data_IF_876062853848
#
_entry.id   IF_876062853848
#
_cell.length_a   1.000
_cell.length_b   1.000
_cell.length_c   1.000
_cell.angle_alpha   90.00
_cell.angle_beta   90.00
_cell.angle_gamma   90.00
#
_symmetry.space_group_name_H-M   'P 1'
#
loop_
_entity.id
_entity.type
_entity.pdbx_description
1 polymer ?
#
# COMPACT_ATOMS: atom_id res chain seq x y z
N UNK A 1 -12.06 9.41 -0.45
CA UNK A 1 -11.73 11.17 -0.72
C UNK A 1 -10.86 11.42 0.45
N UNK A 2 -11.10 11.38 1.73
CA UNK A 2 -10.09 11.84 3.13
C UNK A 2 -8.85 11.45 2.89
N UNK A 3 -8.25 10.05 2.50
CA UNK A 3 -6.73 10.04 2.40
C UNK A 3 -6.08 10.57 1.31
N UNK A 4 -6.51 10.79 -0.06
CA UNK A 4 -5.61 11.60 -0.99
C UNK A 4 -5.61 13.05 -0.21
N UNK A 5 -6.36 13.82 -0.25
CA UNK A 5 -6.22 14.89 0.69
C UNK A 5 -5.17 14.87 1.80
N UNK A 6 -5.00 14.10 2.66
CA UNK A 6 -3.71 13.99 3.61
C UNK A 6 -2.73 13.81 3.03
N UNK A 7 -2.63 12.83 2.15
CA UNK A 7 -1.17 12.61 1.71
C UNK A 7 -1.25 13.40 0.91
N UNK A 8 -1.72 14.20 -0.11
CA UNK A 8 -1.05 15.63 -0.98
C UNK A 8 -0.90 16.58 -0.01
N UNK A 9 -1.53 16.97 1.32
CA UNK A 9 -1.63 17.76 2.40
C UNK A 9 -0.26 17.52 2.95
N UNK A 10 0.51 16.75 3.40
CA UNK A 10 1.82 16.23 3.67
C UNK A 10 2.52 15.97 2.95
N UNK A 11 2.67 15.85 1.74
CA UNK A 11 3.61 16.14 0.61
C UNK A 11 3.94 17.62 0.39
N UNK A 12 2.42 18.84 0.32
CA UNK A 12 2.94 20.30 0.34
C UNK A 12 3.30 20.41 1.48
N UNK A 13 3.08 19.63 2.60
CA UNK A 13 4.17 20.29 4.58
C UNK A 13 5.60 19.88 4.02
N UNK A 14 6.03 18.63 3.15
CA UNK A 14 7.56 18.79 2.95
C UNK A 14 7.91 19.67 1.95
N UNK A 15 7.30 20.00 1.60
CA UNK A 15 7.22 21.29 -0.05
C UNK A 15 7.77 20.63 -1.57
N UNK A 16 7.21 19.65 -1.47
CA UNK A 16 6.27 18.60 -2.93
C UNK A 16 5.69 19.09 -3.42
N UNK A 17 5.81 18.89 -4.79
CA UNK A 17 4.44 19.52 -5.46
C UNK A 17 3.74 17.87 -5.61
N UNK A 18 2.26 18.08 -5.77
CA UNK A 18 2.06 16.77 -5.77
C UNK A 18 0.22 17.31 -6.53
N UNK A 19 -0.33 16.82 -7.70
CA UNK A 19 -1.38 16.45 -8.04
C UNK A 19 -2.78 15.79 -8.05
N UNK A 20 -3.75 15.59 -7.29
CA UNK A 20 -4.33 14.16 -7.15
C UNK A 20 -5.18 14.51 -8.53
N UNK A 21 -5.31 12.86 -9.64
CA UNK A 21 -5.87 13.13 -10.79
C UNK A 21 -5.81 11.36 -10.96
N UNK A 22 -6.88 11.10 -11.76
CA UNK A 22 -7.45 9.75 -13.05
C UNK A 22 -7.37 10.42 -14.37
N UNK A 23 -6.48 11.24 -14.91
CA UNK A 23 -6.15 11.21 -16.16
C UNK A 23 -5.06 10.56 -16.34
N UNK A 24 -4.46 9.17 -17.34
CA UNK A 24 -3.36 8.86 -17.58
C UNK A 24 -2.53 9.67 -18.32
N UNK A 25 -2.35 10.96 -18.76
CA UNK A 25 -1.26 11.51 -19.62
C UNK A 25 -1.02 12.23 -18.06
N UNK A 26 -1.46 12.62 -17.29
CA UNK A 26 -1.13 13.20 -16.39
C UNK A 26 -0.08 12.21 -15.57
N UNK A 27 -0.67 11.20 -15.11
CA UNK A 27 0.00 9.87 -13.96
C UNK A 27 1.28 9.77 -15.21
N UNK A 28 0.79 9.35 -16.15
CA UNK A 28 2.13 8.95 -17.00
C UNK A 28 3.21 10.04 -17.47
N UNK A 29 3.07 11.48 -17.24
CA UNK A 29 4.17 12.17 -17.42
C UNK A 29 4.31 12.85 -15.85
N UNK A 30 3.80 12.11 -14.93
CA UNK A 30 4.67 12.42 -12.94
C UNK A 30 5.85 11.61 -13.28
N UNK A 31 6.78 11.86 -12.40
CA UNK A 31 8.05 11.97 -11.75
C UNK A 31 7.89 10.76 -11.00
N UNK A 32 6.83 10.57 -10.39
CA UNK A 32 6.76 9.51 -9.49
C UNK A 32 4.71 9.39 -8.88
N UNK A 33 4.75 8.12 -8.76
CA UNK A 33 3.18 7.78 -8.71
C UNK A 33 2.70 7.58 -7.23
N UNK A 34 1.79 8.12 -6.82
CA UNK A 34 1.40 6.93 -4.94
C UNK A 34 -0.23 6.92 -5.49
N UNK A 35 -0.17 5.51 -4.92
CA UNK A 35 -1.59 5.18 -5.12
C UNK A 35 -2.46 4.75 -3.79
N UNK A 36 -2.87 5.74 -3.18
CA UNK A 36 -3.50 5.70 -1.66
C UNK A 36 -5.02 4.66 -2.00
N UNK A 37 -5.19 4.06 -1.05
CA UNK A 37 -6.57 3.57 -0.87
C UNK A 37 -7.14 3.25 -0.23
N UNK A 38 -8.46 3.31 0.47
CA UNK A 38 -9.17 3.15 1.38
C UNK A 38 -10.53 2.36 0.38
N UNK A 39 -11.07 2.03 2.01
CA UNK A 39 -12.53 0.68 1.73
C UNK A 39 -11.85 -1.08 0.84
N UNK A 40 -12.76 -1.20 0.40
CA UNK A 40 -12.66 -2.82 0.12
C UNK A 40 -11.87 -3.18 -1.37
N UNK A 41 -11.27 -3.99 -1.37
CA UNK A 41 -10.55 -4.54 -2.81
C UNK A 41 -10.85 -4.68 -3.12
N UNK A 42 -12.97 -5.96 -3.73
CA UNK A 42 -13.23 -6.07 -4.91
C UNK A 42 -13.33 -4.93 -5.45
N UNK A 43 -14.61 -3.53 -4.79
CA UNK A 43 -15.01 -2.85 -5.36
C UNK A 43 -14.00 -1.61 -5.82
N UNK A 44 -12.43 -1.48 -5.37
CA UNK A 44 -11.71 -0.82 -5.80
C UNK A 44 -11.37 -1.43 -6.80
N UNK A 45 -10.61 -2.76 -7.01
CA UNK A 45 -10.37 -3.43 -8.35
C UNK A 45 -11.41 -3.29 -9.50
N UNK A 46 -12.51 -3.12 -9.55
CA UNK A 46 -13.39 -2.91 -10.29
C UNK A 46 -13.68 -1.48 -10.85
N UNK A 47 -13.30 -0.33 -9.80
CA UNK A 47 -13.54 1.06 -10.22
C UNK A 47 -12.46 1.15 -11.08
N UNK A 48 -11.02 1.04 -10.87
CA UNK A 48 -10.11 0.78 -11.87
C UNK A 48 -9.47 0.20 -13.32
N UNK A 49 -10.61 -1.17 -12.89
CA UNK A 49 -11.14 -1.83 -14.26
C UNK A 49 -11.89 -1.31 -15.29
N UNK A 50 -13.27 -0.34 -14.25
CA UNK A 50 -14.19 0.10 -15.30
C UNK A 50 -13.46 1.53 -15.49
N UNK A 51 -12.61 2.31 -15.32
CA UNK A 51 -12.39 3.62 -15.45
C UNK A 51 -10.99 3.54 -16.22
N UNK A 52 -10.19 2.15 -16.98
CA UNK A 52 -9.29 1.77 -17.39
C UNK A 52 -7.68 1.70 -16.94
N UNK A 53 -7.56 2.44 -15.36
CA UNK A 53 -6.73 2.82 -14.57
C UNK A 53 -6.08 1.84 -14.34
N UNK A 54 -6.07 0.35 -13.93
CA UNK A 54 -5.50 -0.52 -13.77
C UNK A 54 -4.37 -0.45 -14.70
N UNK A 55 -4.89 -0.66 -16.35
CA UNK A 55 -3.28 -0.81 -17.11
C UNK A 55 -1.96 0.81 -16.68
N UNK A 56 -2.77 1.72 -16.47
CA UNK A 56 -1.85 2.69 -16.48
C UNK A 56 -1.31 2.97 -15.38
N UNK A 57 -1.91 2.26 -14.21
CA UNK A 57 -0.85 1.87 -12.95
C UNK A 57 0.16 1.11 -13.39
N UNK A 58 -0.38 -0.19 -13.86
CA UNK A 58 0.39 -1.26 -14.51
C UNK A 58 1.53 -0.69 -14.77
N UNK A 59 1.66 0.32 -15.80
CA UNK A 59 2.32 0.72 -16.79
C UNK A 59 3.31 1.79 -15.70
N UNK A 60 2.88 2.48 -14.89
CA UNK A 60 3.43 3.72 -14.40
C UNK A 60 4.49 2.75 -13.14
N UNK A 61 3.71 1.46 -12.59
CA UNK A 61 4.51 0.52 -11.93
C UNK A 61 6.16 0.17 -12.46
N UNK A 62 5.71 -0.27 -13.63
CA UNK A 62 6.90 -0.99 -14.16
C UNK A 62 7.89 -0.05 -15.32
N UNK A 63 7.46 1.47 -15.65
CA UNK A 63 8.38 2.55 -15.80
C UNK A 63 9.49 2.72 -15.33
N UNK A 64 9.70 2.21 -14.12
CA UNK A 64 10.49 2.66 -13.59
C UNK A 64 10.82 4.17 -12.52
N UNK A 65 9.76 4.91 -13.05
CA UNK A 65 9.63 5.76 -11.50
C UNK A 65 9.31 5.00 -10.29
N UNK A 66 9.65 6.08 -9.15
CA UNK A 66 9.48 5.75 -8.15
C UNK A 66 7.25 5.52 -7.98
N UNK A 67 6.91 4.60 -7.55
CA UNK A 67 5.76 4.06 -7.18
C UNK A 67 5.42 3.55 -5.68
N UNK A 68 4.43 4.64 -5.13
CA UNK A 68 4.42 3.96 -3.54
C UNK A 68 2.53 3.91 -3.08
N UNK A 69 2.21 2.25 -3.10
CA UNK A 69 0.79 1.95 -2.67
C UNK A 69 0.82 2.43 -1.02
N UNK A 70 0.09 2.65 -0.75
CA UNK A 70 -0.34 3.39 0.82
C UNK A 70 -1.86 1.97 1.16
N UNK A 71 -1.68 1.61 2.14
CA UNK A 71 -2.54 0.45 2.57
C UNK A 71 -3.54 0.10 1.47
N UNK A 72 -5.13 0.36 1.12
CA UNK A 72 -5.63 -0.68 0.01
C UNK A 72 -4.79 -0.90 -0.84
N UNK A 73 -3.65 0.60 -1.30
CA UNK A 73 -3.08 0.41 -2.45
C UNK A 73 -2.00 -0.20 -2.48
N UNK A 74 -1.42 -0.43 -1.74
CA UNK A 74 -0.37 -1.40 -1.16
C UNK A 74 -0.80 -3.15 -1.36
N UNK A 75 -2.51 -3.73 -1.34
CA UNK A 75 -2.74 -4.81 -1.30
C UNK A 75 -3.33 -5.04 -2.73
N UNK A 76 -3.52 -3.58 -3.51
CA UNK A 76 -4.08 -4.05 -4.84
C UNK A 76 -3.21 -4.17 -5.59
N UNK A 77 -1.54 -3.93 -5.30
CA UNK A 77 -0.31 -4.67 -6.09
C UNK A 77 -0.45 -5.93 -6.05
N UNK A 78 -1.01 -6.83 -5.06
CA UNK A 78 -0.51 -8.07 -5.13
C UNK A 78 -1.49 -9.28 -6.29
N UNK A 79 -0.91 -9.92 -6.39
CA UNK A 79 -1.95 -11.21 -7.62
C UNK A 79 -3.34 -11.28 -7.23
N UNK A 80 -3.82 -11.07 -5.98
CA UNK A 80 -5.13 -11.05 -5.29
C UNK A 80 -5.73 -11.19 -4.01
N UNK A 81 -7.15 -10.95 -3.51
CA UNK A 81 -7.02 -10.81 -2.45
C UNK A 81 -8.19 -11.81 -1.83
N UNK A 82 -8.38 -12.48 -0.94
CA UNK A 82 -9.40 -12.80 -0.32
C UNK A 82 -10.65 -12.36 0.19
N UNK A 83 -10.23 -10.70 0.28
CA UNK A 83 -11.32 -10.00 0.32
C UNK A 83 -12.60 -10.17 -0.83
N UNK A 84 -13.66 -10.56 -0.13
CA UNK A 84 -14.81 -10.01 -1.18
C UNK A 84 -15.01 -11.37 -1.91
N UNK A 85 -14.62 -12.49 -1.34
CA UNK A 85 -14.17 -13.90 -2.05
C UNK A 85 -15.55 -14.73 -0.78
N UNK A 86 -16.14 -15.13 -0.97
CA UNK A 86 -17.32 -16.06 -0.11
C UNK A 86 -16.42 -17.62 -0.21
N UNK A 87 -15.43 -17.35 1.29
CA UNK A 87 -14.93 -18.63 1.60
C UNK A 87 -15.66 -19.89 2.07
N UNK A 88 -16.87 -19.81 2.43
CA UNK A 88 -17.99 -21.64 2.71
C UNK A 88 -17.99 -22.00 0.94
N UNK A 89 -17.63 -21.20 -0.13
CA UNK A 89 -18.21 -21.76 -1.50
C UNK A 89 -16.90 -22.20 -2.46
N UNK A 90 -15.72 -20.93 -1.99
CA UNK A 90 -14.69 -21.44 -2.88
C UNK A 90 -13.19 -21.66 -2.07
N UNK A 91 -12.62 -22.53 -2.20
CA UNK A 91 -11.41 -22.97 -1.46
C UNK A 91 -10.48 -22.74 -2.42
N UNK A 92 -9.37 -21.61 -1.90
CA UNK A 92 -8.97 -21.33 -3.27
C UNK A 92 -9.04 -19.87 -4.33
N UNK A 93 -10.21 -19.54 -4.18
CA UNK A 93 -10.41 -18.38 -5.02
C UNK A 93 -9.82 -16.98 -4.78
N UNK A 94 -9.57 -16.24 -4.93
CA UNK A 94 -9.34 -15.08 -5.06
C UNK A 94 -9.95 -13.84 -5.85
N UNK A 95 -10.09 -12.57 -5.38
CA UNK A 95 -10.28 -11.23 -6.63
C UNK A 95 -8.85 -10.96 -6.89
N UNK A 96 -8.89 -10.93 -7.96
CA UNK A 96 -7.55 -10.87 -8.98
C UNK A 96 -7.57 -9.46 -8.99
N UNK A 97 -6.29 -9.15 -8.21
CA UNK A 97 -5.12 -7.93 -8.14
C UNK A 97 -4.75 -7.15 -9.21
N UNK A 98 -3.84 -6.08 -9.03
CA UNK A 98 -2.95 -5.72 -10.32
C UNK A 98 -1.43 -6.96 -10.68
N UNK A 99 -1.27 -7.32 -9.76
CA UNK A 99 -0.19 -8.48 -10.32
C UNK A 99 1.16 -7.62 -10.82
N UNK A 100 1.39 -6.56 -10.10
CA UNK A 100 2.74 -6.06 -10.17
C UNK A 100 3.58 -7.02 -9.16
N UNK A 101 3.41 -7.03 -7.58
CA UNK A 101 3.89 -7.57 -6.64
C UNK A 101 3.95 -9.09 -6.32
N UNK A 102 4.18 -10.38 -6.85
CA UNK A 102 3.65 -11.65 -6.29
C UNK A 102 3.40 -11.80 -4.80
N UNK A 103 2.27 -12.30 -5.14
CA UNK A 103 1.57 -12.57 -3.71
C UNK A 103 0.02 -12.38 -3.30
N UNK A 104 -0.37 -12.64 -1.70
CA UNK A 104 -1.64 -13.02 -1.56
C UNK A 104 -1.83 -11.54 -0.69
N UNK A 105 -3.37 -11.14 -0.45
CA UNK A 105 -3.92 -10.42 0.45
C UNK A 105 -4.87 -11.45 1.33
N UNK A 106 -4.63 -11.57 2.70
CA UNK A 106 -5.19 -12.51 3.71
C UNK A 106 -6.20 -11.52 4.46
N UNK A 107 -7.13 -12.56 5.22
CA UNK A 107 -7.88 -11.76 6.33
C UNK A 107 -6.81 -12.16 7.73
N UNK A 108 -7.26 -11.35 8.83
CA UNK A 108 -6.66 -11.76 10.07
C UNK A 108 -6.87 -12.84 10.89
N UNK A 109 -6.74 -14.16 11.04
CA UNK A 109 -7.62 -14.95 11.61
C UNK A 109 -6.74 -15.22 13.23
N UNK A 110 -7.23 -14.36 13.83
CA UNK A 110 -6.88 -13.95 15.64
C UNK A 110 -7.66 -14.25 16.40
N UNK A 111 -7.92 -14.73 17.19
CA UNK A 111 -9.25 -14.99 18.15
C UNK A 111 -9.57 -14.12 19.10
N UNK A 112 -8.06 -14.08 19.83
CA UNK A 112 -7.33 -12.81 20.66
C UNK A 112 -7.45 -11.35 20.52
N UNK A 113 -7.18 -11.02 19.31
CA UNK A 113 -7.62 -9.13 18.97
C UNK A 113 -8.65 -9.10 17.97
N UNK A 114 -8.73 -7.95 18.45
CA UNK A 114 -9.94 -7.47 17.68
C UNK A 114 -9.71 -7.28 16.71
N UNK A 115 -10.91 -7.67 14.58
CA UNK A 115 -10.07 -7.01 14.15
C UNK A 115 -11.53 -6.64 13.40
N UNK A 116 -11.23 -5.21 12.59
CA UNK A 116 -9.23 -4.65 12.17
C UNK A 116 -8.54 -4.32 12.92
N UNK A 117 -7.53 -4.22 13.02
CA UNK A 117 -6.52 -3.50 13.83
C UNK A 117 -6.48 -2.17 13.71
N UNK A 118 -6.69 -1.18 14.20
CA UNK A 118 -7.04 0.27 14.59
C UNK A 118 -5.70 0.63 15.51
N UNK A 119 -5.06 1.62 15.55
CA UNK A 119 -4.37 2.21 16.03
C UNK A 119 -2.32 1.93 15.66
N UNK A 120 -1.87 2.60 16.73
CA UNK A 120 -0.30 2.76 16.32
C UNK A 120 0.49 1.55 17.04
N UNK A 121 1.16 0.93 15.82
CA UNK A 121 2.18 -0.27 16.25
C UNK A 121 3.51 0.40 15.89
N UNK A 122 4.25 -0.84 16.00
CA UNK A 122 6.30 -0.77 16.00
C UNK A 122 6.11 -1.21 14.62
N UNK A 123 7.02 -1.05 13.99
CA UNK A 123 7.55 -1.70 12.73
C UNK A 123 9.01 -2.16 13.39
N UNK A 124 9.22 -3.07 12.81
CA UNK A 124 10.41 -4.40 13.19
C UNK A 124 10.90 -4.96 11.85
N UNK A 125 12.03 -5.37 11.99
CA UNK A 125 12.69 -5.94 10.98
C UNK A 125 12.51 -5.37 10.06
N UNK A 126 12.94 -3.93 9.96
CA UNK A 126 13.12 -3.04 8.50
C UNK A 126 14.12 -3.37 7.76
N UNK A 127 14.31 -3.62 6.67
CA UNK A 127 15.46 -4.09 5.52
C UNK A 127 14.97 -2.43 4.53
N UNK A 128 13.87 -2.08 4.37
CA UNK A 128 13.43 -1.20 3.41
C UNK A 128 14.08 0.00 3.30
N UNK A 129 14.39 0.84 2.52
CA UNK A 129 15.07 2.14 2.38
C UNK A 129 14.46 3.34 2.85
N UNK A 130 12.58 3.45 2.90
CA UNK A 130 12.23 4.50 3.11
C UNK A 130 11.75 4.18 5.10
N UNK A 131 12.32 3.18 5.31
CA UNK A 131 11.81 2.64 6.93
C UNK A 131 13.14 2.93 7.64
N UNK A 132 12.55 3.40 9.38
CA UNK A 132 13.50 3.20 10.61
C UNK A 132 12.93 2.06 11.27
N UNK A 133 14.09 1.63 11.48
CA UNK A 133 13.73 0.65 12.65
C UNK A 133 12.98 1.10 14.22
N UNK A 134 11.87 0.69 14.45
CA UNK A 134 11.47 0.97 15.79
C UNK A 134 10.42 2.30 15.38
N UNK A 135 10.44 2.75 14.76
CA UNK A 135 9.46 3.81 14.69
C UNK A 135 7.83 2.97 14.57
N UNK A 136 7.11 4.25 15.23
CA UNK A 136 5.55 3.64 15.40
C UNK A 136 4.89 4.49 14.34
N UNK A 137 3.91 3.72 13.40
CA UNK A 137 3.30 4.35 12.72
C UNK A 137 2.00 3.97 12.91
N UNK A 138 0.91 4.43 12.46
CA UNK A 138 -0.68 4.42 12.53
C UNK A 138 -1.52 3.43 11.42
N UNK A 139 -1.93 1.87 12.10
CA UNK A 139 -2.91 1.35 10.97
C UNK A 139 -4.34 1.31 11.35
N UNK A 140 -4.74 0.78 9.95
CA UNK A 140 -6.83 0.73 10.34
C UNK A 140 -6.70 -0.41 9.12
N UNK A 141 -6.83 -1.56 9.22
CA UNK A 141 -7.36 -2.86 8.26
C UNK A 141 -7.52 -4.08 8.79
N UNK A 142 -8.29 -4.95 8.53
CA UNK A 142 -8.70 -6.19 8.45
C UNK A 142 -7.68 -7.64 7.74
N UNK A 143 -7.12 -7.15 6.57
CA UNK A 143 -6.55 -8.31 5.85
C UNK A 143 -4.86 -7.74 5.31
N UNK A 144 -4.36 -8.14 5.28
CA UNK A 144 -2.89 -7.75 5.61
C UNK A 144 -2.08 -8.99 4.00
N UNK A 145 -0.67 -7.83 3.68
CA UNK A 145 -0.46 -9.26 2.58
C UNK A 145 0.64 -9.94 2.67
N UNK A 146 0.86 -10.75 2.02
CA UNK A 146 2.22 -11.70 1.78
C UNK A 146 2.54 -12.10 0.62
N UNK A 147 3.88 -11.39 1.03
CA UNK A 147 4.81 -11.43 -0.99
C UNK A 147 4.64 -13.09 -0.86
N UNK A 148 5.34 -13.12 -2.20
CA UNK A 148 5.98 -14.57 -2.32
C UNK A 148 7.71 -14.79 -2.36
N UNK A 149 7.62 -13.42 -2.49
CA UNK A 149 9.22 -13.69 -2.63
C UNK A 149 9.48 -12.57 -1.46
N UNK A 150 9.74 -13.62 -0.08
CA UNK A 150 10.16 -12.51 0.68
C UNK A 150 11.21 -11.30 1.39
N UNK A 151 12.01 -11.05 0.14
CA UNK A 151 12.98 -10.50 -0.06
C UNK A 151 12.01 -9.26 -0.73
N UNK A 152 11.01 -9.34 -0.58
CA UNK A 152 10.06 -8.23 -1.19
C UNK A 152 9.55 -7.30 0.19
N UNK A 153 9.68 -8.39 0.93
CA UNK A 153 9.13 -7.28 2.65
C UNK A 153 9.88 -6.57 3.56
N UNK A 154 9.77 -5.24 3.16
CA UNK A 154 10.97 -4.48 3.02
C UNK A 154 10.99 -4.29 4.52
N UNK A 155 9.67 -4.33 5.73
CA UNK A 155 9.50 -4.33 7.32
C UNK A 155 8.35 -4.82 7.81
N UNK A 156 7.92 -5.07 9.17
CA UNK A 156 6.83 -5.51 9.68
C UNK A 156 6.75 -5.74 10.62
N UNK A 157 5.05 -5.52 11.49
CA UNK A 157 4.91 -5.34 12.32
C UNK A 157 4.15 -6.66 12.85
N UNK A 158 3.83 -6.62 14.30
CA UNK A 158 3.11 -7.55 14.99
C UNK A 158 1.94 -7.22 15.53
N UNK A 159 0.74 -8.35 15.15
CA UNK A 159 -0.57 -7.92 15.45
C UNK A 159 -1.37 -9.66 15.84
N UNK A 160 -0.88 -10.39 17.15
CA UNK A 160 -1.34 -11.39 17.10
C UNK A 160 -0.23 -12.07 15.68
N UNK A 161 -0.26 -12.30 15.28
CA UNK A 161 0.93 -12.60 13.98
C UNK A 161 1.67 -11.45 13.50
N UNK A 162 2.92 -11.90 13.31
CA UNK A 162 4.03 -10.94 12.28
C UNK A 162 3.72 -11.09 11.40
N UNK A 163 3.56 -10.05 10.13
CA UNK A 163 2.99 -10.03 8.56
C UNK A 163 3.91 -8.69 8.20
N UNK A 164 3.78 -8.70 6.89
CA UNK A 164 4.59 -7.64 6.00
C UNK A 164 3.53 -6.55 6.15
N UNK A 165 4.30 -5.00 6.97
CA UNK A 165 4.11 -3.83 7.12
C UNK A 165 4.10 -2.75 5.88
N UNK A 166 5.25 -3.27 5.08
CA UNK A 166 6.25 -2.41 3.93
C UNK A 166 6.95 -3.77 2.91
N UNK A 167 6.33 -3.23 1.73
CA UNK A 167 7.37 -4.14 0.41
C UNK A 167 7.90 -2.72 0.00
N UNK A 168 9.27 -3.21 -0.70
CA UNK A 168 10.10 -2.70 -1.49
C UNK A 168 10.73 -3.63 -2.83
N UNK A 169 10.10 -3.31 -3.73
CA UNK A 169 10.99 -4.27 -5.29
C UNK A 169 11.15 -3.05 -6.10
N UNK A 170 12.03 -2.73 -6.08
CA UNK A 170 13.05 -2.19 -7.32
C UNK A 170 12.86 -0.96 -7.22
N UNK A 171 11.69 -0.02 -8.05
CA UNK A 171 11.16 1.46 -7.91
C UNK A 171 9.56 1.34 -7.23
N UNK A 172 9.22 0.10 -6.71
CA UNK A 172 7.52 0.09 -6.45
C UNK A 172 7.69 -0.28 -4.79
N UNK A 173 7.25 0.62 -4.18
CA UNK A 173 7.61 0.90 -2.39
C UNK A 173 5.87 0.84 -1.96
N UNK A 174 5.39 -0.24 -0.76
CA UNK A 174 4.07 0.00 -0.34
C UNK A 174 4.08 -0.05 0.90
N UNK A 175 3.30 0.66 1.99
CA UNK A 175 2.72 0.41 2.99
C UNK A 175 1.72 -0.04 3.58
N UNK A 176 1.47 -0.91 4.38
CA UNK A 176 0.20 -0.93 4.91
C UNK A 176 -0.38 -0.32 5.91
N UNK A 177 0.47 0.46 6.56
CA UNK A 177 0.03 1.87 7.27
C UNK A 177 -0.37 2.67 6.77
N UNK A 178 -0.50 4.14 7.41
CA UNK A 178 -1.12 5.19 6.62
C UNK A 178 -0.05 6.24 7.47
N UNK A 179 0.93 6.65 6.05
CA UNK A 179 2.30 7.83 6.46
C UNK A 179 1.73 8.81 6.67
N UNK A 180 0.61 9.59 6.19
CA UNK A 180 0.14 10.55 6.18
C UNK A 180 -0.96 11.23 7.43
N UNK A 181 -0.65 9.43 8.70
CA UNK A 181 -1.30 9.90 9.57
C UNK A 181 -0.08 9.17 10.79
N UNK A 182 0.45 8.93 10.64
CA UNK A 182 2.42 8.50 11.05
C UNK A 182 2.76 9.22 11.81
N UNK A 183 2.50 10.48 11.73
CA UNK A 183 3.36 11.95 12.61
C UNK A 183 4.59 12.02 11.63
N UNK A 184 5.57 12.40 12.50
CA UNK A 184 7.16 12.73 12.45
C UNK A 184 7.63 11.42 11.47
N UNK A 185 7.49 10.25 11.84
CA UNK A 185 7.75 9.00 11.28
C UNK A 185 6.95 9.02 9.81
N UNK A 186 6.40 9.02 9.76
CA UNK A 186 5.35 8.99 8.39
C UNK A 186 5.64 10.13 7.19
N UNK A 187 5.87 11.48 8.15
CA UNK A 187 6.70 12.35 7.14
C UNK A 187 7.99 11.87 6.54
N UNK A 188 8.39 11.56 7.33
CA UNK A 188 10.11 11.29 6.62
C UNK A 188 9.99 9.93 5.72
N UNK A 189 9.48 9.15 5.83
CA UNK A 189 9.02 8.26 5.00
C UNK A 189 8.33 8.73 3.74
N UNK A 190 7.56 9.75 3.84
CA UNK A 190 6.94 10.24 2.39
C UNK A 190 8.17 11.32 1.63
N UNK A 191 8.70 11.96 2.94
CA UNK A 191 10.36 12.42 2.66
C UNK A 191 11.48 11.35 1.60
N UNK A 192 11.26 10.64 2.49
CA UNK A 192 12.28 9.22 1.67
C UNK A 192 11.74 8.94 0.08
N UNK A 193 10.55 8.60 -0.01
CA UNK A 193 9.87 8.62 -0.95
C UNK A 193 10.11 9.79 -1.93
N UNK A 194 9.27 10.96 -1.65
CA UNK A 194 9.49 12.13 -2.52
C UNK A 194 10.95 12.47 -3.12
N UNK A 195 12.02 12.23 -2.61
CA UNK A 195 13.49 12.83 -2.81
C UNK A 195 13.73 11.58 -3.84
N UNK A 196 13.06 10.29 -4.30
CA UNK A 196 13.66 9.74 -5.04
C UNK A 196 12.68 10.17 -6.66
N UNK A 197 11.86 11.04 -6.72
CA UNK A 197 11.39 11.55 -7.43
C UNK A 197 11.95 12.80 -8.17
N UNK A 198 12.78 13.50 -7.50
CA UNK A 198 14.00 14.32 -8.50
C UNK A 198 14.60 14.25 -9.50
#
# INVERSE_FOLDING_TARGET
>A
MGNLASVAKALKYLNYDSVITNDPKVISAASGVILPGVGAFAPAMENLRNSGLDNVIIDAAYSGKPFLGICLGMQLLMDGSQEGVNLASSMGEYVTGLGIIPGRVRRFTTEELKVPQIGWNKLVDCTGSLLTEGDYVYFVHSFYCIPEHKNDAAGYAEYGIKYCASIERDNVFATQFHPEKSGEAGLQILNNFAMRTK
#
